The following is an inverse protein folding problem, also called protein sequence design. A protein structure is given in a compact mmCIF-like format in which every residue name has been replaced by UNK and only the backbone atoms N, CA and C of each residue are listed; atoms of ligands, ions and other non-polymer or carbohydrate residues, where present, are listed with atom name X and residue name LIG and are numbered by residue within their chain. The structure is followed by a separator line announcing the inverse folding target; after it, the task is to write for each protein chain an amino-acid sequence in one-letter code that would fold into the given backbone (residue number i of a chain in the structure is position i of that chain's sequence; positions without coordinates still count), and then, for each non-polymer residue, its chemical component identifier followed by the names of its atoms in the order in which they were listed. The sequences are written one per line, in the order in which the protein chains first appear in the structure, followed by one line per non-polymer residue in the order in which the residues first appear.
data_IF_585432937969
#
_entry.id   IF_585432937969
#
_cell.length_a   1.000
_cell.length_b   1.000
_cell.length_c   1.000
_cell.angle_alpha   90.00
_cell.angle_beta   90.00
_cell.angle_gamma   90.00
#
_symmetry.space_group_name_H-M   'P 1'
#
loop_
_entity.id
_entity.type
_entity.pdbx_description
1 polymer ?
#
# COMPACT_ATOMS: atom_id res chain seq x y z
N UNK A 1 2.53 14.73 -5.01
CA UNK A 1 1.21 14.56 -4.36
C UNK A 1 0.56 13.31 -3.27
N UNK A 2 1.43 11.86 -4.08
CA UNK A 2 1.70 10.92 -3.60
C UNK A 2 2.03 10.50 -2.19
N UNK A 3 3.27 11.21 -1.66
CA UNK A 3 3.63 11.01 -0.67
C UNK A 3 3.40 11.53 0.34
N UNK A 4 2.87 12.66 0.34
CA UNK A 4 1.64 13.52 1.66
C UNK A 4 0.78 12.75 2.03
N UNK A 5 0.07 11.63 1.26
CA UNK A 5 -1.05 11.34 1.50
C UNK A 5 -0.40 10.04 2.04
N UNK A 6 0.25 9.25 1.82
CA UNK A 6 0.57 8.05 2.75
C UNK A 6 1.24 8.59 3.83
N UNK A 7 2.05 9.73 3.92
CA UNK A 7 2.37 10.08 5.47
C UNK A 7 1.13 10.75 6.50
N UNK A 8 0.05 11.35 5.54
CA UNK A 8 -0.98 11.08 6.31
C UNK A 8 -1.89 10.17 7.14
N UNK A 9 -1.87 8.79 6.09
CA UNK A 9 -2.40 8.06 6.28
C UNK A 9 -1.90 7.38 7.68
N UNK A 10 -0.42 7.31 8.03
CA UNK A 10 0.84 7.22 8.82
C UNK A 10 0.26 7.82 10.15
N UNK A 11 0.20 9.16 10.14
CA UNK A 11 -0.22 9.96 11.32
C UNK A 11 -1.53 9.52 12.11
N UNK A 12 -2.21 9.60 11.27
CA UNK A 12 -3.95 8.83 11.48
C UNK A 12 -4.23 7.31 11.90
N UNK A 13 -3.08 6.75 11.50
CA UNK A 13 -2.92 5.52 12.37
C UNK A 13 -2.67 5.96 13.42
N UNK A 14 -1.20 6.24 13.70
CA UNK A 14 -0.05 6.39 15.54
C UNK A 14 -1.46 7.01 16.06
N UNK A 15 -2.05 8.55 15.88
CA UNK A 15 -3.13 8.57 16.37
C UNK A 15 -4.17 8.05 17.06
N UNK A 16 -4.41 7.07 16.65
CA UNK A 16 -5.68 6.26 16.35
C UNK A 16 -5.15 5.18 17.46
N UNK A 17 -3.73 4.49 17.62
CA UNK A 17 -3.18 3.65 18.43
C UNK A 17 -3.06 4.62 19.73
N UNK A 18 -2.13 5.90 19.78
CA UNK A 18 -2.22 6.36 21.44
C UNK A 18 -3.69 6.99 21.77
N UNK A 19 -4.38 7.03 21.10
CA UNK A 19 -5.86 7.59 21.79
C UNK A 19 -6.83 6.59 22.13
N UNK A 20 -7.13 5.57 20.96
CA UNK A 20 -8.04 4.31 21.16
C UNK A 20 -9.36 5.16 20.77
N UNK A 21 -9.65 6.24 20.59
CA UNK A 21 -10.74 6.87 20.43
C UNK A 21 -11.55 6.30 19.02
N UNK A 22 -12.62 5.84 19.22
CA UNK A 22 -13.56 4.96 18.35
C UNK A 22 -14.06 6.02 16.83
N UNK A 23 -13.63 7.35 16.94
CA UNK A 23 -14.28 8.45 15.63
C UNK A 23 -12.75 8.00 15.09
N UNK A 24 -11.54 7.96 15.33
CA UNK A 24 -10.23 7.96 14.56
C UNK A 24 -9.87 6.65 14.73
N UNK A 25 -10.87 5.17 15.18
CA UNK A 25 -10.96 4.30 14.30
C UNK A 25 -11.19 4.51 13.29
N UNK A 26 -12.82 4.62 12.79
CA UNK A 26 -13.12 4.94 11.68
C UNK A 26 -12.57 5.95 10.67
N UNK A 27 -11.58 7.33 10.95
CA UNK A 27 -10.88 7.51 9.84
C UNK A 27 -9.95 7.14 9.39
N UNK A 28 -8.77 6.26 10.66
CA UNK A 28 -7.88 5.37 10.14
C UNK A 28 -8.47 4.16 9.06
N UNK A 29 -9.53 3.31 9.34
CA UNK A 29 -10.27 2.95 8.43
C UNK A 29 -10.55 2.92 7.37
N UNK A 30 -10.77 3.58 6.60
CA UNK A 30 -11.36 4.30 5.87
C UNK A 30 -10.32 5.41 4.79
N UNK A 31 -8.91 5.77 5.79
CA UNK A 31 -7.97 5.88 4.92
C UNK A 31 -7.01 5.11 4.37
N UNK A 32 -6.98 3.84 5.40
CA UNK A 32 -6.03 2.85 5.19
C UNK A 32 -7.01 2.13 3.85
N UNK A 33 -7.74 2.00 3.74
CA UNK A 33 -8.83 1.02 2.78
C UNK A 33 -9.12 1.76 1.25
N UNK A 34 -8.85 3.40 1.72
CA UNK A 34 -8.09 3.97 0.17
C UNK A 34 -7.30 4.26 -0.30
N UNK A 35 -6.07 3.58 0.44
CA UNK A 35 -5.15 3.55 -0.21
C UNK A 35 -5.36 2.02 -1.48
N UNK A 36 -6.14 1.18 -1.07
CA UNK A 36 -5.99 0.16 -1.95
C UNK A 36 -6.12 0.78 -3.13
N UNK A 37 -7.18 1.47 -3.78
CA UNK A 37 -7.62 2.26 -5.05
C UNK A 37 -6.64 3.11 -5.65
N UNK A 38 -6.06 3.30 -4.53
CA UNK A 38 -5.33 4.69 -5.32
C UNK A 38 -3.77 4.28 -5.50
N UNK A 39 -3.24 3.17 -5.21
CA UNK A 39 -2.06 2.49 -6.01
C UNK A 39 -2.33 1.52 -6.80
N UNK A 40 -3.61 0.87 -6.98
CA UNK A 40 -4.26 -0.03 -8.48
C UNK A 40 -3.83 0.74 -9.76
N UNK A 41 -4.19 1.52 -9.92
CA UNK A 41 -3.79 1.92 -11.83
C UNK A 41 -2.08 1.74 -11.86
N UNK A 42 -1.35 1.41 -11.07
CA UNK A 42 0.03 1.52 -11.09
C UNK A 42 0.88 0.30 -11.00
N UNK A 43 0.06 -0.52 -10.06
CA UNK A 43 0.36 -1.79 -10.24
C UNK A 43 -0.26 -3.16 -11.50
N UNK A 44 -1.64 -2.24 -11.42
CA UNK A 44 -1.79 -3.44 -12.73
C UNK A 44 -1.15 -3.24 -14.40
N UNK A 45 -0.30 -2.11 -14.33
CA UNK A 45 0.56 -2.13 -15.70
C UNK A 45 1.11 -3.62 -15.70
N UNK A 46 1.80 -4.30 -14.58
CA UNK A 46 2.62 -5.56 -14.49
C UNK A 46 2.11 -6.46 -13.78
N UNK A 47 2.03 -7.85 -14.40
CA UNK A 47 1.13 -8.90 -13.89
C UNK A 47 2.02 -9.43 -12.26
N UNK A 48 3.21 -9.30 -12.63
CA UNK A 48 3.90 -9.62 -11.05
C UNK A 48 3.64 -9.28 -10.12
N UNK A 49 3.47 -7.88 -10.31
CA UNK A 49 3.46 -6.37 -9.53
C UNK A 49 1.90 -6.32 -8.79
N UNK A 50 0.71 -7.08 -9.39
CA UNK A 50 -0.77 -6.95 -9.44
C UNK A 50 -0.71 -8.15 -7.96
N UNK A 51 0.47 -9.36 -8.61
CA UNK A 51 0.23 -10.63 -7.96
C UNK A 51 0.47 -10.22 -6.59
N UNK A 52 1.76 -9.64 -6.53
CA UNK A 52 2.11 -9.37 -4.68
C UNK A 52 1.56 -8.32 -4.00
N UNK A 53 0.74 -7.42 -4.78
CA UNK A 53 -0.12 -6.28 -4.21
C UNK A 53 -1.48 -7.32 -3.90
N UNK A 54 -2.28 -8.20 -4.80
CA UNK A 54 -3.04 -8.74 -4.25
C UNK A 54 -3.18 -9.78 -3.32
N UNK A 55 -1.97 -10.15 -2.95
CA UNK A 55 -1.38 -11.42 -1.73
C UNK A 55 -1.40 -10.39 -0.38
N UNK A 56 -0.82 -9.33 -0.48
CA UNK A 56 -0.80 -8.23 0.54
C UNK A 56 -1.98 -7.59 0.78
N UNK A 57 -2.72 -7.24 0.25
CA UNK A 57 -4.40 -6.53 -0.27
C UNK A 57 -5.28 -8.03 1.00
N UNK A 58 -4.91 -8.75 0.09
CA UNK A 58 -5.57 -10.38 0.46
C UNK A 58 -5.40 -10.95 2.05
N UNK A 59 -4.16 -10.42 2.20
CA UNK A 59 -3.86 -10.94 3.71
C UNK A 59 -4.33 -9.49 4.65
N UNK A 60 -4.50 -8.45 4.41
CA UNK A 60 -4.77 -7.44 5.23
C UNK A 60 -6.41 -7.71 5.00
N UNK A 61 -7.77 -7.75 4.39
CA UNK A 61 -8.52 -8.53 4.38
C UNK A 61 -9.17 -9.55 4.82
N UNK A 62 -8.19 -10.83 4.83
CA UNK A 62 -8.56 -11.92 6.00
C UNK A 62 -8.63 -11.30 7.38
N UNK A 63 -7.29 -11.00 7.76
CA UNK A 63 -6.91 -10.67 9.10
C UNK A 63 -7.94 -9.53 9.52
N UNK A 64 -8.24 -8.93 8.61
CA UNK A 64 -9.60 -7.71 9.41
C UNK A 64 -10.69 -8.81 9.48
N UNK A 65 -11.36 -8.76 8.24
CA UNK A 65 -12.50 -8.82 7.96
C UNK A 65 -13.35 -10.51 8.65
N UNK A 66 -12.20 -11.72 8.49
CA UNK A 66 -12.58 -12.95 9.10
C UNK A 66 -12.34 -12.97 10.52
N UNK A 67 -11.15 -12.04 11.48
CA UNK A 67 -11.24 -11.67 12.43
C UNK A 67 -12.56 -10.68 13.60
N UNK A 68 -12.85 -9.98 12.35
CA UNK A 68 -14.35 -9.53 13.01
C UNK A 68 -15.48 -9.83 13.32
N UNK A 69 -15.58 -11.18 12.20
CA UNK A 69 -16.70 -12.59 12.38
C UNK A 69 -16.55 -13.34 13.20
N UNK A 70 -15.20 -13.80 13.64
CA UNK A 70 -14.90 -14.74 14.68
C UNK A 70 -14.37 -14.08 15.60
N UNK A 71 -14.31 -12.77 16.08
CA UNK A 71 -14.00 -12.12 17.36
C UNK A 71 -12.69 -12.54 17.59
N UNK A 72 -11.66 -12.86 16.57
CA UNK A 72 -10.28 -12.75 16.77
C UNK A 72 -9.35 -12.17 16.32
N UNK A 73 -8.06 -12.65 16.45
CA UNK A 73 -6.77 -12.16 15.51
C UNK A 73 -6.96 -10.33 15.67
N UNK A 74 -7.31 -9.28 14.74
CA UNK A 74 -7.09 -8.08 15.12
C UNK A 74 -8.23 -7.42 15.65
N UNK A 75 -9.46 -8.47 15.80
CA UNK A 75 -10.42 -8.06 16.87
C UNK A 75 -10.69 -8.95 17.88
N UNK A 76 -9.46 -9.53 18.19
CA UNK A 76 -9.61 -10.56 19.78
C UNK A 76 -9.97 -9.72 21.02
N UNK A 77 -10.76 -9.65 21.79
CA UNK A 77 -10.60 -9.19 23.42
C UNK A 77 -10.06 -8.80 24.07
N UNK A 78 -9.04 -10.01 23.73
CA UNK A 78 -8.04 -9.60 24.35
C UNK A 78 -6.70 -8.54 23.59
N UNK A 79 -6.49 -7.32 24.42
CA UNK A 79 -5.51 -6.41 23.48
C UNK A 79 -4.22 -7.10 22.88
N UNK A 80 -3.72 -7.85 24.36
CA UNK A 80 -2.27 -8.40 24.05
C UNK A 80 -2.22 -9.30 22.59
N UNK A 81 -3.52 -10.32 22.72
CA UNK A 81 -3.24 -10.92 21.93
C UNK A 81 -3.64 -10.65 20.26
N UNK A 82 -4.59 -9.34 20.29
CA UNK A 82 -4.77 -8.61 19.11
C UNK A 82 -3.67 -7.97 18.52
N UNK A 83 -2.46 -7.30 19.68
CA UNK A 83 -1.57 -6.39 19.26
C UNK A 83 -0.85 -7.13 17.89
N UNK A 84 -0.06 -8.02 18.07
CA UNK A 84 0.78 -8.88 16.94
C UNK A 84 -0.22 -9.09 15.75
N UNK A 85 -1.71 -9.40 15.73
CA UNK A 85 -2.14 -9.55 14.46
C UNK A 85 -2.37 -7.92 14.44
N UNK A 86 -2.41 -7.30 14.83
CA UNK A 86 -2.66 -5.52 14.08
C UNK A 86 -1.45 -5.13 13.86
N UNK A 87 -0.58 -5.24 14.07
CA UNK A 87 0.58 -5.45 13.72
C UNK A 87 1.18 -5.48 12.83
N UNK A 88 1.35 -6.76 12.35
CA UNK A 88 1.11 -7.37 11.08
C UNK A 88 0.32 -6.97 9.97
N UNK A 89 -0.60 -6.28 9.98
CA UNK A 89 -1.35 -6.21 9.14
C UNK A 89 -1.05 -4.46 8.46
N UNK A 90 -0.42 -3.62 9.35
CA UNK A 90 0.33 -2.41 8.82
C UNK A 90 1.39 -2.56 8.45
N UNK A 91 2.11 -3.59 8.65
CA UNK A 91 3.43 -3.87 8.17
C UNK A 91 3.48 -4.47 7.13
N UNK A 92 2.28 -5.80 6.71
CA UNK A 92 2.44 -6.28 5.53
C UNK A 92 2.06 -5.45 4.57
N UNK A 93 0.62 -4.41 4.85
CA UNK A 93 0.13 -3.84 4.04
C UNK A 93 1.06 -2.60 3.77
N UNK A 94 2.32 -2.06 4.08
CA UNK A 94 3.24 -0.99 4.10
C UNK A 94 4.16 -1.83 3.10
N UNK A 95 4.44 -2.98 3.07
CA UNK A 95 5.65 -3.80 2.64
C UNK A 95 5.16 -4.12 1.15
N UNK A 96 3.64 -4.53 1.29
CA UNK A 96 2.71 -4.72 0.26
C UNK A 96 2.73 -3.30 -1.05
N UNK A 97 2.71 -1.80 -0.51
CA UNK A 97 2.65 -0.88 -0.94
C UNK A 97 4.50 -0.32 -2.06
N UNK A 98 5.52 -0.77 -0.46
CA UNK A 98 6.46 0.00 -0.45
C UNK A 98 7.10 -0.99 -2.25
N UNK A 99 6.79 -2.40 -1.90
CA UNK A 99 7.17 -3.19 -3.11
C UNK A 99 6.61 -2.93 -4.66
N UNK A 100 5.69 -2.91 -4.21
CA UNK A 100 5.03 -2.17 -5.53
C UNK A 100 5.45 -1.09 -6.35
N UNK A 101 5.51 0.04 -5.61
CA UNK A 101 5.69 1.56 -6.16
C UNK A 101 7.26 1.01 -6.41
N UNK A 102 8.35 0.73 -5.30
CA UNK A 102 9.87 0.03 -6.27
C UNK A 102 9.85 -1.09 -7.54
N UNK A 103 9.44 -1.81 -7.88
CA UNK A 103 8.99 -2.71 -8.80
C UNK A 103 8.31 -1.44 -10.08
N UNK A 104 7.56 -0.66 -10.19
CA UNK A 104 7.09 0.17 -10.88
C UNK A 104 8.22 1.19 -10.93
N UNK A 105 9.04 2.02 -10.24
CA UNK A 105 9.77 2.98 -10.30
C UNK A 105 10.90 2.57 -11.48
N UNK A 106 11.74 1.25 -11.11
CA UNK A 106 13.16 0.53 -11.47
C UNK A 106 12.38 0.01 -12.72
N UNK A 107 11.25 -0.31 -13.15
CA UNK A 107 10.34 -0.42 -14.79
C UNK A 107 10.84 0.74 -15.57
N UNK A 108 10.44 1.52 -14.93
CA UNK A 108 10.26 3.17 -15.65
C UNK A 108 11.83 3.49 -16.14
N UNK A 109 12.29 3.37 -14.72
CA UNK A 109 13.67 3.90 -15.34
C UNK A 109 14.60 3.65 -16.52
N UNK A 110 14.61 1.80 -16.36
CA UNK A 110 14.49 0.88 -17.59
C UNK A 110 14.20 1.16 -19.20
N UNK A 111 12.94 1.56 -19.01
CA UNK A 111 12.28 2.29 -20.59
C UNK A 111 12.88 3.62 -20.43
N UNK A 112 12.86 4.02 -19.81
CA UNK A 112 13.51 5.14 -20.29
C UNK A 112 14.99 5.36 -20.55
N UNK A 113 16.21 4.48 -19.90
CA UNK A 113 17.31 4.35 -20.67
C UNK A 113 17.38 3.59 -22.01
N UNK A 114 16.14 2.75 -22.81
CA UNK A 114 16.42 1.84 -23.66
C UNK A 114 15.54 2.73 -25.18
N UNK A 115 15.27 4.18 -24.92
CA UNK A 115 15.13 4.87 -26.02
C UNK A 115 15.69 5.98 -26.69
N UNK A 116 16.29 5.52 -27.63
CA UNK A 116 17.65 5.71 -28.13
C UNK A 116 16.75 7.46 -28.55
N UNK A 117 18.11 8.34 -28.24
CA UNK A 117 17.57 10.16 -28.82
C UNK A 117 18.06 9.78 -30.48
N UNK A 118 17.13 9.29 -30.88
CA UNK A 118 17.28 9.11 -32.04
C UNK A 118 16.67 9.93 -33.03
N UNK A 119 16.03 11.14 -32.63
CA UNK A 119 15.72 12.89 -32.62
C UNK A 119 16.69 13.65 -33.06
N UNK A 120 18.07 13.70 -32.86
CA UNK A 120 19.09 14.31 -33.43
C UNK A 120 20.03 14.12 -34.67
N UNK A 121 19.76 13.31 -35.26
CA UNK A 121 20.51 12.68 -36.68
C UNK A 121 19.91 13.28 -37.59
N UNK A 122 19.19 13.92 -38.02
CA UNK A 122 18.01 14.12 -38.92
C UNK A 122 18.26 15.68 -39.54
N UNK A 123 19.19 16.54 -38.89
CA UNK A 123 19.15 18.14 -39.09
C UNK A 123 20.36 18.49 -39.84
N UNK A 124 20.98 17.66 -40.14
CA UNK A 124 22.47 18.16 -41.00
C UNK A 124 22.44 17.46 -42.06
N UNK A 125 21.79 17.13 -43.51
CA UNK A 125 22.07 17.16 -44.21
C UNK A 125 22.11 18.31 -45.70
N UNK A 126 23.28 18.64 -46.33
CA UNK A 126 23.00 19.72 -46.92
C UNK A 126 21.80 19.60 -48.40
#
# INVERSE_FOLDING_TARGET
MRIWYHSGVAIISITYHLTKHPVVFWIDFVAANSMVPSILPLVAQRDYTMFTYACGVGYCFFMFYYGYIKKDLVWNPDVNAATPYHVSLHYVASMACALALLITSSSLALEHSRTPTSHLEVADAP
#
